data_IF_085369306279
#
_entry.id   IF_085369306279
#
_cell.length_a   1.000
_cell.length_b   1.000
_cell.length_c   1.000
_cell.angle_alpha   90.00
_cell.angle_beta   90.00
_cell.angle_gamma   90.00
#
_symmetry.space_group_name_H-M   'P 1'
#
loop_
_entity.id
_entity.type
_entity.pdbx_description
1 polymer ?
#
# COMPACT_ATOMS: atom_id res chain seq x y z
N UNK A 1 3.07 9.68 21.41
CA UNK A 1 2.14 9.03 22.33
C UNK A 1 1.41 7.98 21.97
N UNK A 2 2.09 6.64 21.83
CA UNK A 2 1.31 5.02 21.17
C UNK A 2 0.54 4.73 22.37
N UNK A 3 -0.67 5.11 21.40
CA UNK A 3 -1.43 3.98 22.53
C UNK A 3 -1.28 2.66 22.25
N UNK A 4 -1.13 1.90 23.52
CA UNK A 4 -0.84 0.30 22.84
C UNK A 4 -2.37 -0.74 23.52
N UNK A 5 -3.08 -1.12 22.63
CA UNK A 5 -4.13 -1.50 23.04
C UNK A 5 -3.81 -3.33 23.32
N UNK A 6 -3.75 -3.51 24.40
CA UNK A 6 -3.74 -4.79 25.10
C UNK A 6 -4.86 -5.96 25.15
N UNK A 7 -5.13 -6.47 24.19
CA UNK A 7 -6.19 -7.36 24.46
C UNK A 7 -5.50 -8.70 25.59
N UNK A 8 -6.73 -9.06 26.70
CA UNK A 8 -6.32 -9.61 27.59
C UNK A 8 -7.11 -11.17 27.11
N UNK A 9 -6.21 -12.30 26.99
CA UNK A 9 -7.05 -13.57 27.12
C UNK A 9 -6.19 -14.42 27.83
N UNK A 10 -7.57 -15.41 28.58
CA UNK A 10 -6.82 -16.02 29.94
C UNK A 10 -6.04 -17.05 29.35
N UNK A 11 -4.96 -17.76 29.96
CA UNK A 11 -4.03 -18.74 29.46
C UNK A 11 -4.69 -19.98 30.64
N UNK A 12 -5.23 -21.08 29.53
CA UNK A 12 -5.77 -22.24 29.56
C UNK A 12 -4.38 -22.58 30.58
N UNK A 13 -4.79 -23.88 31.01
CA UNK A 13 -3.72 -24.75 32.16
C UNK A 13 -3.45 -25.94 31.60
N UNK A 14 -1.97 -25.54 31.41
CA UNK A 14 -1.35 -26.82 30.51
C UNK A 14 -0.44 -26.55 30.12
N UNK A 15 -0.45 -24.99 28.95
CA UNK A 15 0.51 -24.82 27.86
C UNK A 15 1.84 -24.54 27.94
N UNK A 16 3.01 -25.15 27.86
CA UNK A 16 4.10 -24.82 27.89
C UNK A 16 4.57 -23.48 26.81
N UNK A 17 4.73 -22.81 27.63
CA UNK A 17 5.27 -21.18 27.16
C UNK A 17 7.37 -21.52 26.59
N UNK A 18 7.48 -21.55 25.48
CA UNK A 18 8.76 -20.91 25.08
C UNK A 18 9.14 -19.66 25.47
N UNK A 19 10.23 -19.89 25.94
CA UNK A 19 10.97 -18.31 26.40
C UNK A 19 11.32 -17.36 25.47
N UNK A 20 11.24 -17.80 24.06
CA UNK A 20 10.92 -16.62 23.14
C UNK A 20 10.10 -15.77 23.24
N UNK A 21 8.59 -16.10 23.75
CA UNK A 21 7.07 -15.77 23.75
C UNK A 21 6.93 -14.92 24.54
N UNK A 22 7.91 -14.42 25.84
CA UNK A 22 7.64 -13.75 26.88
C UNK A 22 8.33 -12.61 26.83
N UNK A 23 8.16 -11.25 26.45
CA UNK A 23 8.32 -10.20 26.49
C UNK A 23 7.00 -9.47 27.96
N UNK A 24 7.91 -10.06 28.95
CA UNK A 24 7.02 -9.61 30.63
C UNK A 24 7.35 -8.05 30.55
N UNK A 25 6.49 -7.42 30.43
CA UNK A 25 6.71 -5.83 31.25
C UNK A 25 5.63 -6.29 32.19
N UNK A 26 5.80 -6.98 33.49
CA UNK A 26 4.95 -6.93 34.45
C UNK A 26 4.78 -5.15 34.91
N UNK A 27 4.05 -4.79 34.67
CA UNK A 27 3.75 -3.46 35.50
C UNK A 27 2.75 -4.45 36.51
N UNK A 28 3.01 -5.14 37.70
CA UNK A 28 3.07 -6.07 38.97
C UNK A 28 2.02 -4.60 39.64
N UNK A 29 0.87 -3.95 39.20
CA UNK A 29 -0.02 -3.26 40.42
C UNK A 29 -0.47 -4.55 41.24
N UNK A 30 0.49 -4.77 42.14
CA UNK A 30 -0.17 -5.41 43.39
C UNK A 30 -1.20 -4.50 44.24
N UNK A 31 -2.79 -5.41 44.25
CA UNK A 31 -3.56 -4.86 44.96
C UNK A 31 -3.75 -6.47 45.71
N UNK A 32 -2.84 -5.78 46.68
CA UNK A 32 -2.89 -7.27 47.88
C UNK A 32 -4.34 -7.87 48.14
N UNK A 33 -5.27 -8.60 47.35
CA UNK A 33 -6.52 -9.71 48.00
C UNK A 33 -6.65 -10.61 47.92
N UNK A 34 -6.22 -11.50 48.64
CA UNK A 34 -6.29 -13.23 48.38
C UNK A 34 -5.51 -13.72 47.26
N UNK A 35 -4.31 -13.81 47.40
CA UNK A 35 -3.34 -15.56 46.94
C UNK A 35 -3.73 -15.79 45.39
N UNK A 36 -3.86 -14.65 44.29
CA UNK A 36 -3.97 -15.72 43.13
C UNK A 36 -3.38 -14.37 42.66
N UNK A 37 -1.99 -14.72 41.91
CA UNK A 37 -1.70 -14.14 40.39
C UNK A 37 -2.33 -14.69 39.27
N UNK A 38 -2.69 -13.80 38.66
CA UNK A 38 -3.24 -14.13 37.17
C UNK A 38 -2.42 -13.82 36.71
N UNK A 39 -1.71 -14.59 35.48
CA UNK A 39 -1.17 -14.43 34.59
C UNK A 39 -1.69 -13.97 33.46
N UNK A 40 -1.66 -12.55 33.25
CA UNK A 40 -2.32 -12.35 31.89
C UNK A 40 -0.78 -12.28 30.67
N UNK A 41 -1.30 -12.93 29.71
CA UNK A 41 -0.44 -12.75 28.70
C UNK A 41 -0.91 -11.86 27.25
N UNK A 42 0.13 -10.42 27.51
CA UNK A 42 0.30 -9.74 26.56
C UNK A 42 0.52 -10.39 25.13
N UNK A 43 -0.46 -10.17 23.84
CA UNK A 43 0.00 -10.74 22.75
C UNK A 43 0.70 -9.17 22.12
N UNK A 44 1.66 -9.02 21.92
CA UNK A 44 2.27 -7.87 20.98
C UNK A 44 2.23 -8.22 19.80
N UNK A 45 1.51 -7.21 19.11
CA UNK A 45 1.20 -7.37 17.52
C UNK A 45 2.67 -6.28 16.67
N UNK A 46 3.66 -6.84 16.86
CA UNK A 46 4.73 -6.11 16.76
C UNK A 46 4.81 -6.09 14.62
N UNK A 47 3.66 -5.07 14.28
CA UNK A 47 4.05 -4.64 12.71
C UNK A 47 5.64 -4.94 12.06
N UNK A 48 6.22 -5.46 11.60
CA UNK A 48 7.08 -5.86 11.34
C UNK A 48 7.50 -5.34 10.21
N UNK A 49 6.64 -4.50 9.33
CA UNK A 49 6.67 -4.19 8.09
C UNK A 49 5.28 -3.80 7.20
N UNK A 50 5.69 -3.00 6.28
CA UNK A 50 4.84 -2.33 5.28
C UNK A 50 4.94 -3.40 3.87
N UNK A 51 3.49 -3.20 3.49
CA UNK A 51 3.24 -4.14 1.82
C UNK A 51 2.89 -3.02 1.06
N UNK A 52 3.76 -2.47 0.53
CA UNK A 52 3.71 -0.79 -0.42
C UNK A 52 3.32 -1.69 -2.20
N UNK A 53 1.57 -1.67 -2.57
CA UNK A 53 1.20 -1.98 -3.66
C UNK A 53 1.56 -1.07 -4.81
N UNK A 54 2.42 -1.04 -5.59
CA UNK A 54 2.43 -0.47 -6.85
C UNK A 54 1.68 -0.11 -7.89
N UNK A 55 0.45 0.30 -7.92
CA UNK A 55 -0.62 0.27 -9.57
C UNK A 55 -0.24 1.55 -10.19
N UNK A 56 0.56 0.70 -11.19
CA UNK A 56 1.11 1.63 -11.75
C UNK A 56 0.31 1.59 -13.85
N UNK A 57 0.13 2.76 -14.14
CA UNK A 57 -0.87 2.96 -15.36
C UNK A 57 0.51 2.41 -16.50
N UNK A 58 -0.10 1.83 -17.23
CA UNK A 58 0.82 1.43 -18.42
C UNK A 58 0.30 1.59 -19.69
N UNK A 59 -0.98 2.08 -19.79
CA UNK A 59 -1.39 3.10 -21.03
C UNK A 59 -1.14 3.75 -21.69
N UNK A 60 -1.47 3.87 -23.02
CA UNK A 60 -0.93 4.75 -24.27
C UNK A 60 -0.22 6.09 -23.68
N UNK A 61 -1.20 6.83 -23.09
CA UNK A 61 -1.64 8.39 -22.57
C UNK A 61 0.10 8.35 -21.62
N UNK A 62 0.64 7.32 -20.40
CA UNK A 62 1.69 7.34 -19.81
C UNK A 62 2.68 7.07 -21.04
N UNK A 63 2.14 6.49 -22.30
CA UNK A 63 3.37 5.78 -23.40
C UNK A 63 4.28 7.24 -24.00
N UNK A 64 3.87 8.50 -23.84
CA UNK A 64 4.62 9.48 -24.37
C UNK A 64 5.92 9.48 -23.73
N UNK A 65 7.11 8.70 -24.25
CA UNK A 65 8.31 8.31 -23.93
C UNK A 65 9.28 8.95 -22.70
N UNK A 66 9.11 10.02 -22.53
CA UNK A 66 9.17 11.14 -21.01
C UNK A 66 8.66 10.48 -20.25
N UNK A 67 7.13 10.77 -20.04
CA UNK A 67 6.33 10.26 -18.81
C UNK A 67 6.56 9.01 -18.22
N UNK A 68 6.88 7.98 -18.74
CA UNK A 68 7.07 6.46 -18.71
C UNK A 68 8.10 6.77 -18.01
N UNK A 69 9.51 7.26 -18.26
CA UNK A 69 10.37 7.18 -17.74
C UNK A 69 10.72 8.18 -16.69
N UNK A 70 9.80 9.04 -16.05
CA UNK A 70 9.81 9.93 -15.37
C UNK A 70 9.19 9.00 -14.22
N UNK A 71 8.12 8.58 -14.61
CA UNK A 71 7.25 7.24 -13.58
C UNK A 71 8.02 6.23 -13.40
N UNK A 72 9.00 5.27 -14.22
CA UNK A 72 9.85 4.73 -13.69
C UNK A 72 10.89 5.09 -12.58
N UNK A 73 11.05 6.34 -12.71
CA UNK A 73 12.54 6.79 -12.14
C UNK A 73 12.16 6.88 -10.61
N UNK A 74 10.30 7.69 -10.92
CA UNK A 74 9.65 7.61 -9.60
C UNK A 74 9.08 6.54 -8.78
N UNK A 75 9.21 5.55 -9.47
CA UNK A 75 8.93 4.56 -9.05
C UNK A 75 9.70 3.16 -8.30
N UNK A 76 11.07 3.35 -9.01
CA UNK A 76 12.04 3.35 -8.48
C UNK A 76 12.95 3.69 -7.42
N UNK A 77 12.59 5.18 -7.26
CA UNK A 77 12.71 5.73 -5.77
C UNK A 77 12.13 5.17 -5.19
N UNK A 78 10.88 5.14 -4.57
CA UNK A 78 9.64 3.90 -4.18
C UNK A 78 10.30 3.08 -3.72
N UNK A 79 10.64 2.08 -4.54
CA UNK A 79 11.31 0.61 -4.61
C UNK A 79 12.54 0.79 -3.34
N UNK A 80 13.49 1.88 -3.91
CA UNK A 80 14.44 1.79 -2.79
C UNK A 80 14.29 2.46 -1.89
N UNK A 81 13.43 3.51 -1.44
CA UNK A 81 13.11 3.79 -0.12
C UNK A 81 12.02 2.60 1.00
N UNK A 82 11.41 1.69 0.26
CA UNK A 82 10.66 0.43 0.72
C UNK A 82 11.56 -0.33 0.97
N UNK A 83 12.97 -0.67 0.17
CA UNK A 83 14.10 -1.65 0.93
C UNK A 83 14.41 -1.42 1.97
N UNK A 84 15.01 0.31 2.00
CA UNK A 84 15.59 0.58 3.63
C UNK A 84 14.68 0.53 4.89
N UNK A 85 13.52 0.37 4.83
CA UNK A 85 12.42 -0.06 5.47
C UNK A 85 12.08 -1.10 5.89
N UNK A 86 13.05 -2.08 4.76
CA UNK A 86 12.75 -3.56 4.69
C UNK A 86 11.11 -4.01 4.72
N UNK A 87 10.70 -3.48 4.11
CA UNK A 87 9.09 -3.47 3.64
C UNK A 87 9.21 -4.44 2.62
N UNK A 88 7.62 -5.31 2.13
CA UNK A 88 7.48 -5.96 1.03
C UNK A 88 6.94 -5.21 0.00
N UNK A 89 7.38 -5.50 -1.60
CA UNK A 89 6.69 -4.28 -2.38
C UNK A 89 6.00 -5.34 -3.29
N UNK A 90 5.03 -5.01 -3.49
CA UNK A 90 4.15 -5.71 -5.26
C UNK A 90 3.57 -4.87 -6.18
N UNK A 91 3.81 -5.25 -6.84
CA UNK A 91 3.79 -4.18 -8.70
C UNK A 91 2.16 -5.02 -9.52
N UNK A 92 1.28 -4.22 -9.58
CA UNK A 92 0.16 -4.75 -10.94
C UNK A 92 0.14 -3.37 -11.64
N UNK A 93 0.21 -3.68 -12.87
CA UNK A 93 0.18 -2.99 -13.88
C UNK A 93 -1.47 -2.67 -14.39
N UNK A 94 -1.60 -1.85 -15.37
CA UNK A 94 -3.18 -1.76 -16.02
C UNK A 94 -3.19 -1.19 -17.37
N UNK A 95 -3.39 -1.71 -18.51
CA UNK A 95 -2.96 -0.91 -19.81
C UNK A 95 -4.23 -2.19 -20.82
N UNK A 96 -4.67 -1.56 -21.57
CA UNK A 96 -5.84 -2.45 -22.43
C UNK A 96 -6.93 -2.84 -21.73
N UNK A 97 -7.43 -4.08 -21.93
CA UNK A 97 -8.68 -4.47 -21.20
C UNK A 97 -8.28 -4.75 -19.72
N UNK A 98 -7.25 -4.80 -19.03
CA UNK A 98 -6.80 -5.79 -17.60
C UNK A 98 -5.94 -5.24 -17.14
N UNK A 99 -5.90 -5.43 -15.50
CA UNK A 99 -4.54 -5.23 -15.23
C UNK A 99 -3.88 -7.09 -14.77
N UNK A 100 -3.14 -6.34 -14.61
CA UNK A 100 -2.11 -8.16 -14.35
C UNK A 100 -1.14 -7.52 -13.08
N UNK A 101 -1.12 -8.72 -12.68
CA UNK A 101 -0.18 -8.94 -10.88
C UNK A 101 1.39 -8.92 -11.58
N UNK A 102 2.01 -8.22 -11.78
CA UNK A 102 3.30 -8.55 -12.14
C UNK A 102 4.10 -8.99 -11.52
N UNK A 103 4.20 -8.42 -10.13
CA UNK A 103 4.75 -8.87 -8.79
C UNK A 103 3.85 -9.10 -7.58
N UNK A 104 4.12 -10.04 -7.26
CA UNK A 104 3.36 -11.05 -5.87
C UNK A 104 4.56 -10.17 -4.93
N UNK A 105 3.83 -10.12 -3.73
CA UNK A 105 4.52 -9.60 -2.70
C UNK A 105 6.31 -9.87 -2.27
N UNK A 106 7.01 -9.30 -2.47
CA UNK A 106 8.66 -9.81 -2.34
C UNK A 106 9.49 -8.33 -1.50
N UNK A 107 10.77 -8.90 -0.97
CA UNK A 107 11.72 -8.01 -0.25
C UNK A 107 12.81 -7.81 -1.70
N UNK A 108 12.76 -8.39 -2.88
CA UNK A 108 14.01 -8.19 -3.43
C UNK A 108 13.60 -6.83 -4.10
N UNK A 109 14.60 -5.91 -4.41
CA UNK A 109 14.55 -4.94 -5.08
C UNK A 109 14.72 -5.12 -6.23
N UNK A 110 15.66 -6.15 -6.85
CA UNK A 110 15.82 -6.73 -7.97
C UNK A 110 14.65 -7.20 -8.78
N UNK A 111 14.41 -7.97 -8.19
CA UNK A 111 13.54 -8.81 -8.89
C UNK A 111 12.11 -7.17 -9.23
N UNK A 112 12.00 -6.39 -8.86
CA UNK A 112 11.16 -5.38 -8.70
C UNK A 112 11.75 -4.85 -9.91
N UNK A 113 12.62 -4.38 -10.03
CA UNK A 113 13.49 -3.28 -10.45
C UNK A 113 13.25 -3.96 -12.01
N UNK A 114 13.49 -5.22 -12.26
CA UNK A 114 13.67 -6.07 -13.37
C UNK A 114 12.04 -6.04 -14.15
N UNK A 115 11.16 -6.30 -13.18
CA UNK A 115 9.85 -6.19 -13.80
C UNK A 115 9.45 -5.13 -13.96
N UNK A 116 9.68 -3.53 -13.34
CA UNK A 116 9.34 -2.67 -13.51
C UNK A 116 9.77 -1.71 -14.86
N UNK A 117 11.20 -2.66 -15.45
CA UNK A 117 12.08 -2.14 -17.21
C UNK A 117 11.01 -2.80 -18.04
N UNK A 118 10.70 -3.59 -17.66
CA UNK A 118 9.98 -4.68 -18.65
C UNK A 118 8.20 -4.07 -18.75
N UNK A 119 7.82 -3.25 -18.31
CA UNK A 119 7.08 -3.36 -18.18
C UNK A 119 6.21 -2.51 -20.12
N UNK A 120 5.34 -3.18 -20.47
CA UNK A 120 4.85 -2.78 -21.80
C UNK A 120 4.23 -1.46 -21.56
N UNK A 121 4.18 -0.85 -22.66
CA UNK A 121 3.38 0.60 -22.54
C UNK A 121 1.83 0.73 -23.89
N UNK A 122 1.25 1.03 -23.60
CA UNK A 122 0.22 1.29 -24.41
C UNK A 122 -1.48 0.37 -24.30
N UNK A 123 -2.07 1.28 -25.28
CA UNK A 123 -3.56 0.83 -24.87
C UNK A 123 -4.43 1.67 -23.98
N UNK A 124 -5.34 1.25 -23.82
CA UNK A 124 -6.45 2.17 -22.61
C UNK A 124 -6.13 2.01 -20.79
N UNK A 125 -6.57 2.29 -20.53
CA UNK A 125 -6.67 2.37 -18.87
C UNK A 125 -7.49 2.47 -18.33
N UNK A 126 -7.85 0.59 -17.99
CA UNK A 126 -8.77 0.33 -17.09
C UNK A 126 -8.16 0.44 -15.30
N UNK A 127 -8.50 1.65 -15.18
CA UNK A 127 -8.14 2.19 -13.68
C UNK A 127 -8.83 1.24 -12.48
N UNK A 128 -10.03 0.99 -12.66
CA UNK A 128 -11.14 -0.03 -12.18
C UNK A 128 -10.45 -1.26 -11.66
N UNK A 129 -9.71 -2.19 -13.02
CA UNK A 129 -9.44 -3.35 -12.81
C UNK A 129 -8.40 -3.29 -12.20
N UNK A 130 -7.53 -2.29 -12.23
CA UNK A 130 -6.18 -1.52 -11.58
C UNK A 130 -6.04 -2.53 -10.23
N UNK A 131 -7.46 -0.84 -9.67
CA UNK A 131 -7.50 -1.12 -8.06
C UNK A 131 -8.31 -2.39 -7.81
N UNK A 132 -8.78 -2.98 -8.55
CA UNK A 132 -9.43 -4.21 -7.79
C UNK A 132 -8.57 -5.05 -7.62
N UNK A 133 -7.56 -5.67 -8.60
CA UNK A 133 -6.36 -6.33 -8.60
C UNK A 133 -5.27 -6.35 -7.50
N UNK A 134 -5.36 -4.54 -6.84
CA UNK A 134 -4.92 -4.14 -5.85
C UNK A 134 -5.61 -4.20 -4.22
N UNK A 135 -6.43 -4.23 -4.61
CA UNK A 135 -7.45 -5.28 -2.87
C UNK A 135 -7.02 -6.42 -3.14
N UNK A 136 -7.32 -7.40 -4.01
CA UNK A 136 -7.01 -8.51 -4.37
C UNK A 136 -5.97 -9.16 -3.47
N UNK A 137 -4.32 -8.24 -4.03
CA UNK A 137 -3.47 -8.58 -3.41
C UNK A 137 -3.30 -8.12 -1.57
N UNK A 138 -3.72 -7.04 -1.21
CA UNK A 138 -3.84 -6.16 0.10
C UNK A 138 -4.81 -7.25 0.94
N UNK A 139 -5.68 -7.93 0.23
CA UNK A 139 -6.55 -8.89 0.98
C UNK A 139 -5.84 -10.39 1.16
N UNK A 140 -5.41 -10.75 0.29
CA UNK A 140 -4.52 -11.88 0.11
C UNK A 140 -3.34 -11.80 1.06
N UNK A 141 -2.87 -10.94 1.51
CA UNK A 141 -1.85 -10.58 2.82
C UNK A 141 -2.73 -10.36 4.59
N UNK A 142 -3.60 -10.63 4.37
CA UNK A 142 -4.76 -10.02 5.75
C UNK A 142 -4.23 -11.31 6.74
N UNK A 143 -3.56 -12.59 5.95
CA UNK A 143 -3.14 -13.94 6.81
C UNK A 143 -2.15 -12.87 7.83
N UNK A 144 -1.18 -12.39 7.09
CA UNK A 144 -0.08 -11.80 7.48
C UNK A 144 -0.24 -10.46 8.59
N UNK A 145 -1.20 -11.02 9.61
CA UNK A 145 -0.84 -9.46 10.75
C UNK A 145 0.10 -8.75 11.06
N UNK A 146 1.29 -9.06 10.44
CA UNK A 146 2.64 -8.14 10.51
C UNK A 146 2.54 -7.17 9.61
N UNK A 147 1.96 -7.41 8.35
CA UNK A 147 1.73 -6.35 7.03
C UNK A 147 0.94 -5.26 7.30
N UNK A 148 1.09 -4.34 7.17
CA UNK A 148 0.09 -3.07 7.17
C UNK A 148 0.20 -2.81 5.23
N UNK A 149 -0.81 -3.09 4.25
CA UNK A 149 -0.65 -2.29 3.01
C UNK A 149 -1.03 -1.27 2.75
N UNK A 150 -0.19 -0.88 2.26
CA UNK A 150 -0.24 0.94 1.51
C UNK A 150 -0.28 0.38 -0.53
N UNK A 151 -1.64 1.21 -0.88
CA UNK A 151 -1.81 1.18 -2.22
C UNK A 151 -0.94 2.82 -2.83
N UNK A 152 -0.06 2.53 -4.01
CA UNK A 152 0.09 3.60 -4.45
C UNK A 152 -0.39 3.68 -5.85
N UNK A 153 -1.02 4.32 -6.24
CA UNK A 153 -1.67 4.59 -7.21
C UNK A 153 -1.26 5.93 -8.15
N UNK A 154 -0.51 4.98 -9.35
CA UNK A 154 0.11 5.91 -10.52
C UNK A 154 -0.46 5.71 -11.75
N UNK A 155 -1.07 7.29 -11.79
CA UNK A 155 -2.17 7.40 -12.94
C UNK A 155 -1.68 9.00 -13.19
N UNK A 156 -2.80 9.52 -14.55
CA UNK A 156 -2.89 10.80 -14.85
C UNK A 156 -4.65 10.85 -14.53
N UNK A 157 -5.16 9.72 -13.90
CA UNK A 157 -6.39 9.41 -14.10
C UNK A 157 -7.47 9.47 -15.24
N UNK A 158 -6.94 9.36 -16.36
CA UNK A 158 -7.87 9.06 -17.46
C UNK A 158 -8.36 7.67 -17.79
N UNK A 159 -9.58 7.32 -17.10
CA UNK A 159 -9.82 6.35 -17.47
C UNK A 159 -10.76 5.83 -18.69
N UNK A 160 -10.28 5.15 -19.60
CA UNK A 160 -10.55 4.61 -20.63
C UNK A 160 -11.08 3.58 -21.08
N UNK A 161 -11.17 2.88 -22.30
CA UNK A 161 -11.61 1.51 -22.10
C UNK A 161 -13.11 1.07 -22.29
N UNK A 162 -14.23 2.46 -22.42
CA UNK A 162 -15.82 2.00 -22.53
C UNK A 162 -16.08 3.52 -21.90
N UNK A 163 -17.29 3.24 -22.15
CA UNK A 163 -18.60 4.66 -22.01
C UNK A 163 -18.37 4.87 -20.66
N UNK A 164 -18.48 3.86 -19.74
CA UNK A 164 -18.39 3.87 -18.07
C UNK A 164 -17.13 3.63 -17.21
N UNK A 165 -16.20 3.80 -17.97
CA UNK A 165 -14.49 3.74 -17.63
C UNK A 165 -14.16 4.36 -16.20
N UNK A 166 -14.78 5.75 -16.44
CA UNK A 166 -14.83 6.84 -15.07
C UNK A 166 -15.65 6.48 -14.22
N UNK A 167 -16.88 6.46 -14.30
CA UNK A 167 -17.32 6.09 -13.71
C UNK A 167 -17.21 4.67 -12.64
N UNK A 168 -17.01 3.56 -12.98
CA UNK A 168 -16.51 2.24 -12.61
C UNK A 168 -15.08 2.72 -11.76
N UNK A 169 -14.19 3.48 -12.54
CA UNK A 169 -12.82 4.21 -11.68
C UNK A 169 -13.36 4.90 -10.52
N UNK A 170 -14.42 5.79 -10.37
CA UNK A 170 -14.66 6.05 -9.45
C UNK A 170 -15.39 5.35 -8.23
N UNK A 171 -16.40 4.24 -8.87
CA UNK A 171 -16.67 3.28 -8.22
C UNK A 171 -15.62 2.22 -6.96
N UNK A 172 -14.92 1.79 -7.92
CA UNK A 172 -13.59 0.95 -7.32
C UNK A 172 -12.67 1.80 -6.52
N UNK A 173 -12.50 3.47 -6.86
CA UNK A 173 -12.00 4.02 -5.74
C UNK A 173 -12.48 4.09 -4.19
N UNK A 174 -13.84 4.60 -4.63
CA UNK A 174 -14.79 4.29 -3.12
C UNK A 174 -14.79 2.83 -2.53
N UNK A 175 -14.38 1.95 -2.84
CA UNK A 175 -14.16 0.28 -2.55
C UNK A 175 -12.93 0.44 -1.66
N UNK A 176 -11.98 1.43 -2.07
CA UNK A 176 -10.57 1.23 -1.26
C UNK A 176 -10.75 2.03 -0.28
N UNK A 177 -11.44 3.15 -0.29
CA UNK A 177 -11.99 4.49 0.87
C UNK A 177 -12.61 2.76 2.23
N UNK A 178 -13.81 2.39 1.77
CA UNK A 178 -14.91 1.74 2.73
C UNK A 178 -14.11 0.68 3.31
N UNK A 179 -12.92 0.08 2.12
CA UNK A 179 -12.14 -1.35 2.76
C UNK A 179 -11.35 -0.64 3.73
N UNK A 180 -10.82 0.87 4.01
CA UNK A 180 -9.83 1.25 4.75
C UNK A 180 -8.74 1.24 4.61
N UNK A 181 -8.23 0.74 3.40
CA UNK A 181 -6.60 0.85 2.56
C UNK A 181 -6.09 1.92 2.42
N UNK A 182 -5.44 2.39 3.15
CA UNK A 182 -4.15 3.28 2.99
C UNK A 182 -4.33 3.43 1.67
N UNK A 183 -4.29 4.78 1.19
CA UNK A 183 -3.75 4.95 -0.24
C UNK A 183 -3.23 6.15 -0.55
N UNK A 184 -1.94 6.37 -1.60
CA UNK A 184 -1.93 7.76 -2.09
C UNK A 184 -1.63 7.65 -3.83
N UNK A 185 -2.61 8.42 -4.09
CA UNK A 185 -2.21 9.16 -5.54
C UNK A 185 -0.99 9.74 -6.28
N UNK A 186 -0.39 9.27 -7.06
CA UNK A 186 0.67 10.10 -7.49
C UNK A 186 0.08 10.54 -8.85
N UNK A 187 -0.30 11.92 -9.20
CA UNK A 187 -0.27 12.26 -10.49
C UNK A 187 0.36 12.00 -11.68
N UNK A 188 0.30 11.46 -12.41
CA UNK A 188 1.28 11.58 -13.75
C UNK A 188 0.76 12.63 -14.73
N UNK A 189 0.19 13.50 -14.51
CA UNK A 189 -0.69 14.24 -15.40
C UNK A 189 0.55 15.56 -15.66
N UNK A 190 0.97 15.82 -16.89
CA UNK A 190 1.90 16.61 -17.55
C UNK A 190 1.11 17.73 -18.26
N UNK A 191 2.10 18.88 -18.45
CA UNK A 191 1.41 19.93 -19.23
C UNK A 191 0.65 21.11 -18.48
N UNK A 192 0.44 22.27 -19.36
CA UNK A 192 -0.11 23.53 -18.64
C UNK A 192 -1.80 23.28 -18.54
N UNK A 193 -2.29 22.43 -18.77
CA UNK A 193 -3.85 22.39 -18.89
C UNK A 193 -3.90 21.00 -18.02
N UNK A 194 -4.18 21.09 -16.90
CA UNK A 194 -4.67 19.85 -15.72
C UNK A 194 -6.12 19.48 -15.61
N UNK A 195 -6.43 18.29 -15.49
CA UNK A 195 -8.07 17.95 -15.82
C UNK A 195 -8.61 17.23 -14.49
N UNK A 196 -6.88 16.98 -13.67
CA UNK A 196 -7.50 16.79 -11.90
C UNK A 196 -7.94 15.75 -11.94
N UNK A 197 -8.32 14.53 -12.99
CA UNK A 197 -8.86 13.32 -12.81
C UNK A 197 -7.95 12.38 -11.66
N UNK A 198 -6.61 12.39 -11.68
CA UNK A 198 -5.98 11.77 -10.60
C UNK A 198 -6.45 12.24 -9.14
N UNK A 199 -6.34 13.25 -8.71
CA UNK A 199 -7.34 14.21 -7.78
C UNK A 199 -8.78 13.96 -7.45
N UNK A 200 -9.70 13.91 -8.02
CA UNK A 200 -10.64 13.26 -7.94
C UNK A 200 -10.51 11.54 -7.52
N UNK A 201 -9.83 11.02 -8.27
CA UNK A 201 -9.72 9.89 -7.79
C UNK A 201 -8.95 9.48 -6.49
N UNK A 202 -8.34 10.42 -6.01
CA UNK A 202 -7.55 10.31 -4.52
C UNK A 202 -8.75 11.22 -3.82
N UNK A 203 -9.28 11.81 -3.89
CA UNK A 203 -11.01 12.16 -2.95
C UNK A 203 -11.62 11.00 -2.62
N UNK A 204 -12.16 10.53 -3.96
CA UNK A 204 -12.92 9.33 -3.79
C UNK A 204 -12.29 8.18 -3.02
N UNK A 205 -10.77 7.97 -2.92
CA UNK A 205 -9.87 7.03 -2.24
C UNK A 205 -9.65 7.48 -0.85
N UNK A 206 -10.58 8.32 -0.19
CA UNK A 206 -9.88 9.51 0.71
C UNK A 206 -8.16 9.14 0.86
N UNK A 207 -7.54 9.53 -0.17
CA UNK A 207 -5.68 9.41 0.19
C UNK A 207 -5.61 10.45 -0.21
N UNK A 208 -4.52 10.65 -0.21
CA UNK A 208 -3.15 12.29 -0.72
C UNK A 208 -2.95 11.32 -2.49
N UNK A 209 -3.27 13.38 -2.71
CA UNK A 209 -3.02 13.11 -3.93
C UNK A 209 -1.31 14.42 -4.18
N UNK A 210 -0.23 13.51 -4.67
CA UNK A 210 1.03 13.71 -5.07
C UNK A 210 1.03 14.22 -6.57
N UNK A 211 1.85 15.14 -6.52
CA UNK A 211 2.50 15.01 -8.39
C UNK A 211 3.91 14.40 -8.50
N UNK A 212 3.55 13.55 -9.75
CA UNK A 212 4.83 13.23 -10.17
C UNK A 212 6.10 13.56 -10.13
N UNK A 213 6.15 15.18 -10.47
CA UNK A 213 7.04 16.32 -10.17
C UNK A 213 7.80 16.17 -9.18
N UNK A 214 6.90 16.63 -7.86
CA UNK A 214 7.72 16.39 -6.40
C UNK A 214 8.09 15.24 -6.23
N UNK A 215 7.96 14.33 -6.55
CA UNK A 215 8.49 13.13 -6.44
C UNK A 215 9.72 12.89 -6.26
N UNK A 216 10.46 14.01 -6.92
CA UNK A 216 12.02 13.71 -7.20
C UNK A 216 12.80 14.25 -6.39
N UNK A 217 12.09 14.76 -5.35
CA UNK A 217 12.47 15.52 -3.99
C UNK A 217 12.59 14.86 -3.21
N UNK A 218 12.27 13.85 -2.64
CA UNK A 218 11.62 13.24 -1.54
C UNK A 218 10.24 13.33 -0.89
N UNK A 219 9.76 14.56 -1.07
CA UNK A 219 8.15 14.48 -1.02
C UNK A 219 7.30 13.42 -0.63
N UNK A 220 7.44 12.15 -1.23
CA UNK A 220 6.52 10.78 -0.99
C UNK A 220 7.05 10.08 -0.10
N UNK A 221 8.52 9.90 0.86
CA UNK A 221 9.05 9.46 1.72
C UNK A 221 8.42 9.97 2.97
N UNK A 222 8.11 11.17 2.77
CA UNK A 222 7.38 12.31 3.76
C UNK A 222 5.77 11.93 4.39
N UNK A 223 5.50 11.49 2.61
CA UNK A 223 4.33 11.39 2.66
C UNK A 223 3.68 10.03 3.40
N UNK A 224 4.18 9.11 2.78
CA UNK A 224 4.16 7.82 3.02
C UNK A 224 4.80 7.55 4.91
N UNK A 225 5.24 8.17 5.14
CA UNK A 225 6.01 8.19 6.88
C UNK A 225 4.60 8.33 7.42
N UNK A 226 4.18 10.04 7.34
CA UNK A 226 2.94 10.32 8.08
C UNK A 226 1.68 9.52 7.75
N UNK A 227 1.42 8.68 6.79
CA UNK A 227 0.61 7.55 6.84
C UNK A 227 0.90 6.29 7.36
N UNK A 228 1.57 5.77 7.77
CA UNK A 228 2.46 4.48 8.28
C UNK A 228 2.89 4.60 9.85
N UNK A 229 2.48 6.11 10.65
CA UNK A 229 2.40 6.48 11.95
C UNK A 229 0.96 6.43 12.37
#
# INVERSE_FOLDING_TARGET
MNTWFVRSEPVARGEHIAASDVAVIATATATATAGRVELQRAQRVQRTGSLVILCVDASGSMGADRRMEQTKGAVLGLLADAYQRRDRVALVTFAGERADIVLRPTASIEIARARLAELPTGGTSPIAAGLDAAVTLARGTSGDQSLEPLLVLVSDGRATGGPDALDASRSAARRIAAAGLAAVVVDAETGATRLGLARELANAMAATCLQLDDLVDGSLERTIRLRLQ
#
